data_IF_261938792571
#
_entry.id   IF_261938792571
#
_cell.length_a   1.000
_cell.length_b   1.000
_cell.length_c   1.000
_cell.angle_alpha   90.00
_cell.angle_beta   90.00
_cell.angle_gamma   90.00
#
_symmetry.space_group_name_H-M   'P 1'
#
loop_
_entity.id
_entity.type
_entity.pdbx_description
1 polymer ?
#
# COMPACT_ATOMS: atom_id res chain seq x y z
N UNK A 1 16.66 -50.49 -40.02
CA UNK A 1 15.21 -51.34 -40.13
C UNK A 1 14.41 -50.53 -39.45
N UNK A 2 13.36 -49.83 -39.63
CA UNK A 2 12.10 -49.56 -39.92
C UNK A 2 11.64 -48.82 -38.35
N UNK A 3 10.53 -48.36 -38.56
CA UNK A 3 9.73 -47.50 -39.21
C UNK A 3 9.38 -46.14 -38.64
N UNK A 4 8.44 -45.16 -39.69
CA UNK A 4 8.10 -44.18 -39.06
C UNK A 4 6.65 -44.50 -38.78
N UNK A 5 6.31 -44.17 -38.30
CA UNK A 5 4.29 -43.66 -38.48
C UNK A 5 4.17 -42.35 -37.69
N UNK A 6 3.70 -41.86 -38.64
CA UNK A 6 3.08 -40.53 -39.37
C UNK A 6 1.68 -40.67 -38.93
N UNK A 7 0.96 -40.17 -37.75
CA UNK A 7 -0.78 -40.51 -37.70
C UNK A 7 -1.63 -38.92 -38.22
N UNK A 8 -1.33 -39.50 -39.75
CA UNK A 8 -2.52 -38.45 -40.08
C UNK A 8 -4.09 -38.61 -39.71
N UNK A 9 -4.89 -37.45 -39.30
CA UNK A 9 -6.29 -37.70 -39.20
C UNK A 9 -6.80 -36.60 -40.13
N UNK A 10 -7.12 -37.21 -41.38
CA UNK A 10 -8.22 -35.87 -42.21
C UNK A 10 -9.54 -36.71 -41.97
N UNK A 11 -10.38 -35.93 -41.92
CA UNK A 11 -11.44 -36.69 -41.81
C UNK A 11 -12.82 -35.87 -41.28
N UNK A 12 -12.81 -34.78 -42.04
CA UNK A 12 -14.25 -33.88 -42.19
C UNK A 12 -15.80 -33.83 -41.38
N UNK A 13 -16.22 -32.85 -40.98
CA UNK A 13 -17.71 -33.48 -40.58
C UNK A 13 -18.20 -31.87 -40.56
N UNK A 14 -18.75 -31.17 -41.21
CA UNK A 14 -19.66 -29.99 -41.82
C UNK A 14 -20.64 -29.76 -40.70
N UNK A 15 -20.79 -28.82 -40.26
CA UNK A 15 -22.08 -28.38 -38.87
C UNK A 15 -22.26 -26.80 -39.66
N UNK A 16 -23.49 -26.37 -40.04
CA UNK A 16 -23.86 -25.63 -40.83
C UNK A 16 -23.92 -24.27 -40.33
N UNK A 17 -23.55 -23.24 -40.73
CA UNK A 17 -23.22 -22.18 -40.42
C UNK A 17 -25.09 -21.76 -40.48
N UNK A 18 -25.59 -21.50 -39.24
CA UNK A 18 -26.70 -21.09 -38.85
C UNK A 18 -26.17 -18.96 -38.51
N UNK A 19 -26.29 -18.08 -39.75
CA UNK A 19 -26.62 -16.85 -39.92
C UNK A 19 -28.16 -16.72 -38.91
N UNK A 20 -27.69 -16.70 -37.61
CA UNK A 20 -28.91 -15.86 -36.86
C UNK A 20 -28.40 -14.67 -37.29
N UNK A 21 -29.71 -13.97 -37.75
CA UNK A 21 -29.52 -12.52 -38.05
C UNK A 21 -29.19 -11.33 -36.97
N UNK A 22 -28.28 -11.02 -37.42
CA UNK A 22 -28.13 -9.94 -35.82
C UNK A 22 -29.33 -9.06 -36.01
N UNK A 23 -30.40 -9.15 -35.21
CA UNK A 23 -30.94 -8.28 -34.18
C UNK A 23 -30.13 -6.90 -33.73
N UNK A 24 -30.08 -5.90 -34.34
CA UNK A 24 -29.63 -4.60 -34.29
C UNK A 24 -30.10 -3.56 -32.92
N UNK A 25 -29.48 -4.56 -32.10
CA UNK A 25 -29.91 -4.80 -30.58
C UNK A 25 -29.16 -3.38 -29.84
N UNK A 26 -29.70 -2.50 -29.56
CA UNK A 26 -29.62 -1.32 -28.47
C UNK A 26 -28.86 -1.82 -27.48
N UNK A 27 -28.05 -3.01 -27.29
CA UNK A 27 -27.39 -3.87 -26.48
C UNK A 27 -25.90 -3.71 -26.48
N UNK A 28 -25.79 -3.26 -27.77
CA UNK A 28 -24.03 -3.23 -27.74
C UNK A 28 -23.77 -1.82 -27.43
N UNK A 29 -24.09 -1.03 -27.30
CA UNK A 29 -24.05 0.19 -26.45
C UNK A 29 -23.81 0.21 -25.05
N UNK A 30 -24.65 -0.61 -24.43
CA UNK A 30 -24.63 -1.13 -22.62
C UNK A 30 -23.30 -2.08 -22.59
N UNK A 31 -23.47 -2.86 -23.68
CA UNK A 31 -22.30 -4.05 -23.33
C UNK A 31 -21.20 -3.20 -23.72
N UNK A 32 -20.67 -2.14 -25.05
CA UNK A 32 -19.38 -1.36 -24.49
C UNK A 32 -19.07 -0.78 -23.65
N UNK A 33 -20.30 0.08 -22.96
CA UNK A 33 -19.82 0.63 -21.80
C UNK A 33 -19.25 -0.09 -20.41
N UNK A 34 -20.69 -0.59 -19.94
CA UNK A 34 -20.01 -2.49 -19.31
C UNK A 34 -18.41 -2.64 -19.65
N UNK A 35 -17.56 -2.96 -20.62
CA UNK A 35 -16.62 -3.30 -21.05
C UNK A 35 -15.34 -2.26 -20.65
N UNK A 36 -15.84 -0.99 -21.55
CA UNK A 36 -15.00 0.39 -20.73
C UNK A 36 -15.07 0.48 -19.15
N UNK A 37 -16.00 0.55 -18.50
CA UNK A 37 -16.18 0.58 -16.93
C UNK A 37 -15.04 -0.53 -16.58
N UNK A 38 -15.00 -1.47 -16.71
CA UNK A 38 -14.56 -2.80 -15.95
C UNK A 38 -13.05 -2.81 -16.56
N UNK A 39 -12.96 -2.53 -17.87
CA UNK A 39 -11.14 -2.19 -17.90
C UNK A 39 -10.82 -0.82 -17.11
N UNK A 40 -11.71 0.18 -17.13
CA UNK A 40 -11.30 1.32 -15.97
C UNK A 40 -11.14 1.02 -14.74
N UNK A 41 -11.82 -0.15 -13.91
CA UNK A 41 -11.66 -0.68 -12.66
C UNK A 41 -10.56 -2.09 -12.87
N UNK A 42 -10.19 -2.29 -13.72
CA UNK A 42 -9.01 -2.95 -13.67
C UNK A 42 -7.91 -2.22 -13.79
N UNK A 43 -7.65 -1.08 -13.84
CA UNK A 43 -6.74 -0.35 -14.48
C UNK A 43 -6.20 -0.02 -13.05
N UNK A 44 -7.56 0.96 -12.36
CA UNK A 44 -7.78 1.42 -10.80
C UNK A 44 -6.89 0.77 -10.06
N UNK A 45 -7.26 -0.65 -9.95
CA UNK A 45 -6.75 -1.68 -9.45
C UNK A 45 -5.26 -2.37 -9.35
N UNK A 46 -4.54 -2.24 -10.80
CA UNK A 46 -3.37 -2.51 -10.88
C UNK A 46 -2.80 -0.84 -10.37
N UNK A 47 -3.14 0.25 -10.83
CA UNK A 47 -2.27 1.52 -10.15
C UNK A 47 -2.15 2.01 -8.78
N UNK A 48 -3.49 0.98 -7.88
CA UNK A 48 -3.19 0.99 -6.69
C UNK A 48 -2.77 0.04 -5.85
N UNK A 49 -2.81 -1.38 -6.34
CA UNK A 49 -1.86 -2.76 -5.75
C UNK A 49 -0.19 -1.97 -6.50
N UNK A 50 -0.43 -1.16 -7.23
CA UNK A 50 1.79 -0.76 -7.40
C UNK A 50 1.68 0.02 -6.31
N UNK A 51 0.95 1.08 -6.09
CA UNK A 51 1.16 1.95 -5.21
C UNK A 51 1.10 1.41 -3.60
N UNK A 52 0.03 0.26 -3.81
CA UNK A 52 0.35 -0.71 -2.02
C UNK A 52 1.59 -0.89 -1.92
N UNK A 53 2.40 -1.66 -3.29
CA UNK A 53 3.17 -2.47 -2.85
C UNK A 53 4.70 -1.57 -2.35
N UNK A 54 4.44 -0.17 -3.36
CA UNK A 54 5.67 0.79 -3.01
C UNK A 54 5.30 1.31 -1.45
N UNK A 55 4.12 1.51 -0.80
CA UNK A 55 4.01 1.79 0.17
C UNK A 55 4.47 1.18 1.46
N UNK A 56 4.38 -0.09 1.13
CA UNK A 56 4.71 -1.27 1.83
C UNK A 56 6.59 -1.50 1.79
N UNK A 57 6.70 -1.78 0.95
CA UNK A 57 8.47 -1.34 0.46
C UNK A 57 8.77 -0.36 1.76
N UNK A 58 8.41 0.77 1.85
CA UNK A 58 8.53 1.66 3.12
C UNK A 58 8.64 1.65 4.29
N UNK A 59 7.67 0.24 5.08
CA UNK A 59 7.75 -0.24 6.31
C UNK A 59 8.25 -0.30 7.23
N UNK A 60 9.26 -1.06 6.32
CA UNK A 60 10.23 -1.41 6.87
C UNK A 60 11.70 -0.32 7.53
N UNK A 61 11.61 0.88 6.85
CA UNK A 61 12.48 2.03 6.76
C UNK A 61 11.72 3.00 7.24
N UNK A 62 10.78 2.95 7.72
CA UNK A 62 10.08 3.87 8.80
C UNK A 62 9.64 3.27 10.23
N UNK A 63 9.96 2.33 9.82
CA UNK A 63 10.08 1.22 11.48
C UNK A 63 11.09 1.62 12.12
N UNK A 64 11.96 1.39 11.18
CA UNK A 64 13.50 1.41 12.11
C UNK A 64 14.00 2.73 12.13
N UNK A 65 13.78 3.98 11.56
CA UNK A 65 13.61 4.98 11.69
C UNK A 65 12.72 5.74 12.91
N UNK A 66 11.67 5.22 13.31
CA UNK A 66 11.21 5.14 14.58
C UNK A 66 12.24 4.93 15.50
N UNK A 67 12.21 3.55 15.53
CA UNK A 67 12.62 2.75 16.52
C UNK A 67 14.35 3.54 17.24
N UNK A 68 15.35 4.32 15.44
CA UNK A 68 16.26 4.70 16.16
C UNK A 68 16.28 5.98 16.90
N UNK A 69 14.91 6.35 15.80
CA UNK A 69 14.66 8.35 16.72
C UNK A 69 14.22 7.83 18.20
N UNK A 70 13.72 6.58 18.57
CA UNK A 70 13.47 7.07 20.06
C UNK A 70 14.51 6.49 20.58
N UNK A 71 15.52 5.67 20.50
CA UNK A 71 16.89 5.36 21.12
C UNK A 71 17.30 6.60 21.57
N UNK A 72 17.82 7.53 20.26
CA UNK A 72 18.80 8.56 20.56
C UNK A 72 17.59 9.39 21.68
N UNK A 73 16.24 10.11 21.49
CA UNK A 73 15.68 10.47 22.26
C UNK A 73 15.78 10.13 23.76
N UNK A 74 15.73 8.97 23.95
CA UNK A 74 16.01 8.37 25.24
C UNK A 74 17.23 8.68 25.97
N UNK A 75 18.85 8.30 25.01
CA UNK A 75 20.23 8.84 25.16
C UNK A 75 20.01 10.18 25.50
N UNK A 76 19.58 11.58 24.99
CA UNK A 76 19.57 12.27 25.23
C UNK A 76 18.74 13.47 26.38
N UNK A 77 17.79 12.28 26.40
CA UNK A 77 17.03 12.78 27.86
C UNK A 77 17.83 12.28 29.27
N UNK A 78 18.34 10.76 29.11
CA UNK A 78 19.03 10.51 30.11
C UNK A 78 20.32 11.62 30.04
N UNK A 79 21.15 11.95 29.54
CA UNK A 79 22.33 12.91 28.99
C UNK A 79 21.92 14.44 29.97
N UNK A 80 20.25 14.43 29.45
CA UNK A 80 19.63 15.74 30.50
C UNK A 80 19.48 15.93 31.67
N UNK A 81 19.00 14.80 32.06
CA UNK A 81 19.35 14.08 33.46
C UNK A 81 20.20 14.21 34.17
N UNK A 82 21.49 13.50 33.81
CA UNK A 82 22.61 13.64 34.33
C UNK A 82 23.32 15.10 34.63
N UNK A 83 23.01 15.99 33.21
CA UNK A 83 23.31 17.20 33.58
C UNK A 83 22.86 17.63 34.69
N UNK A 84 21.39 18.23 34.62
CA UNK A 84 20.87 18.54 35.35
C UNK A 84 21.00 18.14 36.68
N UNK A 85 21.14 16.76 37.01
CA UNK A 85 21.25 16.80 38.62
C UNK A 85 22.96 17.32 39.03
N UNK A 86 23.94 17.06 37.85
CA UNK A 86 24.69 17.17 38.48
C UNK A 86 25.12 19.36 38.61
N UNK A 87 24.10 19.71 37.55
CA UNK A 87 24.26 21.07 38.21
C UNK A 87 23.07 21.52 39.77
N UNK A 88 22.19 20.64 39.45
CA UNK A 88 21.37 20.52 41.08
C UNK A 88 22.38 20.88 42.40
N UNK A 89 23.34 19.75 42.20
CA UNK A 89 25.00 20.16 42.88
C UNK A 89 25.53 20.67 43.60
N UNK A 90 25.70 21.36 42.29
CA UNK A 90 26.78 23.24 42.06
C UNK A 90 26.04 23.72 41.40
N UNK A 91 24.91 24.57 41.95
CA UNK A 91 24.26 25.16 40.82
C UNK A 91 24.84 26.65 40.81
N UNK A 92 25.81 27.38 40.79
CA UNK A 92 26.55 28.50 41.07
C UNK A 92 27.73 27.40 39.53
N UNK A 93 28.11 26.81 38.83
CA UNK A 93 29.16 26.26 38.44
C UNK A 93 28.59 26.85 36.75
N UNK A 94 28.77 27.58 36.17
CA UNK A 94 28.29 28.40 34.76
C UNK A 94 28.67 26.65 33.82
N UNK A 95 30.06 26.56 33.93
CA UNK A 95 30.07 25.06 32.97
C UNK A 95 29.14 24.17 32.98
N UNK A 96 28.64 23.58 34.32
CA UNK A 96 27.57 22.62 34.41
C UNK A 96 26.22 23.55 33.69
N UNK A 97 25.95 24.45 34.16
CA UNK A 97 24.70 25.80 33.48
C UNK A 97 24.54 25.66 32.09
N UNK A 98 25.72 25.53 31.22
CA UNK A 98 26.13 25.75 30.09
C UNK A 98 25.69 24.37 29.40
N UNK A 99 26.32 23.05 30.04
CA UNK A 99 26.32 21.65 29.49
C UNK A 99 24.76 21.32 29.72
N UNK A 100 24.04 21.27 31.01
CA UNK A 100 22.53 21.40 31.41
C UNK A 100 21.91 21.88 30.17
N UNK A 101 21.96 23.16 29.87
CA UNK A 101 21.03 23.79 29.07
C UNK A 101 21.55 23.26 27.37
N UNK A 102 22.59 23.04 26.96
CA UNK A 102 22.86 22.20 25.93
C UNK A 102 22.45 20.63 25.55
N UNK A 103 22.48 20.22 26.47
CA UNK A 103 21.63 18.32 26.85
C UNK A 103 20.20 18.89 26.89
N UNK A 104 19.17 19.71 27.22
CA UNK A 104 18.21 20.22 27.38
C UNK A 104 17.95 20.08 25.90
N UNK A 105 18.52 21.38 24.88
CA UNK A 105 18.29 21.25 23.90
C UNK A 105 18.14 20.39 22.68
N UNK A 106 19.21 19.62 23.08
CA UNK A 106 19.30 18.08 22.19
C UNK A 106 18.39 17.48 22.65
N UNK A 107 17.97 16.89 24.00
CA UNK A 107 16.53 16.24 24.38
C UNK A 107 15.49 16.49 23.82
N UNK A 108 15.19 17.61 23.67
CA UNK A 108 13.78 18.25 22.93
C UNK A 108 14.02 18.40 21.71
N UNK A 109 15.04 18.31 21.10
CA UNK A 109 15.49 18.14 19.40
C UNK A 109 14.93 16.75 19.19
N UNK A 110 15.27 16.05 19.73
CA UNK A 110 14.98 14.79 19.35
C UNK A 110 14.16 13.74 19.97
N UNK A 111 13.16 14.08 20.82
CA UNK A 111 12.05 14.27 21.52
C UNK A 111 11.19 14.53 19.84
N UNK A 112 11.43 15.59 19.56
CA UNK A 112 10.61 16.03 18.16
C UNK A 112 10.80 15.24 17.35
N UNK A 113 11.97 14.88 16.86
CA UNK A 113 12.30 14.01 15.80
C UNK A 113 11.56 12.71 16.45
N UNK A 114 12.24 11.85 17.15
CA UNK A 114 11.10 10.81 17.48
C UNK A 114 9.03 10.67 17.69
N UNK A 115 8.67 11.84 17.89
CA UNK A 115 7.10 11.69 17.35
C UNK A 115 7.09 11.96 16.21
N UNK A 116 7.95 12.83 15.36
CA UNK A 116 7.54 12.96 13.82
C UNK A 116 7.81 11.87 13.16
N UNK A 117 8.75 11.21 13.06
CA UNK A 117 9.30 9.49 12.64
C UNK A 117 8.11 8.91 12.85
N UNK A 118 7.27 8.34 14.40
CA UNK A 118 6.48 7.57 14.67
C UNK A 118 5.07 8.28 14.17
N UNK A 119 4.61 9.73 13.68
CA UNK A 119 3.41 9.66 12.99
C UNK A 119 3.61 9.19 11.48
N UNK A 120 5.25 9.41 11.30
CA UNK A 120 5.00 9.32 9.43
C UNK A 120 5.08 7.88 9.61
N UNK A 121 5.39 6.82 10.36
CA UNK A 121 5.00 5.49 10.00
C UNK A 121 3.62 5.28 10.34
N UNK A 122 3.09 5.83 11.41
CA UNK A 122 1.64 5.83 11.74
C UNK A 122 0.79 6.38 10.60
N UNK A 123 0.90 8.08 9.73
CA UNK A 123 0.62 7.97 8.54
C UNK A 123 0.69 7.02 6.90
N UNK A 124 1.88 6.43 6.99
CA UNK A 124 2.32 4.97 6.22
C UNK A 124 0.86 4.10 6.10
N UNK A 125 0.92 3.47 8.05
CA UNK A 125 0.15 2.72 7.96
C UNK A 125 -1.63 2.95 7.89
N UNK A 126 -1.98 4.63 7.80
CA UNK A 126 -3.32 4.37 7.40
C UNK A 126 -3.89 4.59 5.76
N UNK A 127 -2.36 5.08 5.43
CA UNK A 127 -2.81 5.15 3.88
C UNK A 127 -2.77 3.63 3.12
N UNK A 128 -1.96 2.66 3.72
CA UNK A 128 -1.74 1.22 3.27
C UNK A 128 -3.42 0.80 3.46
N UNK A 129 -3.82 1.00 4.88
CA UNK A 129 -5.10 0.44 4.94
C UNK A 129 -6.29 1.28 4.42
N UNK A 130 -6.10 2.45 3.76
CA UNK A 130 -7.20 3.26 3.05
C UNK A 130 -7.01 2.30 1.43
N UNK A 131 -5.75 2.41 1.16
CA UNK A 131 -5.39 1.82 -0.03
C UNK A 131 -6.02 0.19 -0.26
N UNK A 132 -5.81 -0.77 0.82
CA UNK A 132 -6.05 -1.38 0.55
C UNK A 132 -7.77 -1.85 0.65
N UNK A 133 -8.66 -0.80 1.22
CA UNK A 133 -10.11 -0.68 1.57
C UNK A 133 -10.57 0.30 0.06
N UNK A 134 -10.07 0.90 -0.88
CA UNK A 134 -10.15 1.34 -1.96
C UNK A 134 -10.08 -0.11 -3.20
N UNK A 135 -8.81 -0.82 -3.39
CA UNK A 135 -8.50 -2.02 -3.70
C UNK A 135 -10.04 -3.05 -3.76
N UNK A 136 -10.23 -2.83 -2.85
CA UNK A 136 -11.26 -4.52 -1.94
C UNK A 136 -12.67 -3.66 -2.64
N UNK A 137 -13.16 -2.19 -2.57
CA UNK A 137 -14.01 -1.62 -2.81
C UNK A 137 -14.33 -1.29 -4.57
N UNK A 138 -13.29 -1.36 -4.65
CA UNK A 138 -13.53 -1.73 -6.74
C UNK A 138 -13.28 -3.45 -7.69
N UNK A 139 -12.65 -3.56 -6.38
CA UNK A 139 -13.19 -5.51 -6.67
C UNK A 139 -14.23 -5.74 -6.58
N UNK A 140 -15.06 -5.48 -5.55
CA UNK A 140 -16.75 -5.69 -5.27
C UNK A 140 -17.22 -4.61 -6.41
N UNK A 141 -16.55 -3.74 -7.47
CA UNK A 141 -17.35 -2.95 -8.15
C UNK A 141 -17.07 -3.94 -9.66
N UNK A 142 -16.18 -4.56 -10.15
CA UNK A 142 -15.38 -5.44 -10.87
C UNK A 142 -16.20 -6.49 -11.09
N UNK A 143 -16.32 -7.25 -10.07
CA UNK A 143 -17.42 -8.38 -10.05
C UNK A 143 -18.43 -8.64 -10.34
N UNK A 144 -19.40 -6.78 -10.16
CA UNK A 144 -20.56 -6.86 -10.58
C UNK A 144 -20.78 -7.30 -11.76
N UNK A 145 -19.63 -6.44 -12.89
CA UNK A 145 -19.40 -6.55 -14.06
C UNK A 145 -19.00 -8.33 -14.32
N UNK A 146 -18.43 -8.76 -13.87
CA UNK A 146 -17.57 -10.01 -14.53
C UNK A 146 -18.67 -11.55 -14.08
N UNK A 147 -19.95 -10.95 -12.71
CA UNK A 147 -20.87 -12.09 -12.67
C UNK A 147 -22.58 -11.38 -12.42
N UNK A 148 -22.67 -11.45 -13.86
CA UNK A 148 -24.40 -10.66 -13.76
C UNK A 148 -25.39 -11.87 -13.18
N UNK A 149 -24.98 -12.76 -13.44
CA UNK A 149 -25.71 -14.18 -13.42
C UNK A 149 -26.25 -14.59 -12.05
N UNK A 150 -25.98 -13.88 -11.01
CA UNK A 150 -26.17 -14.28 -9.81
C UNK A 150 -27.02 -13.19 -8.76
N UNK A 151 -27.71 -12.69 -9.33
CA UNK A 151 -28.15 -11.73 -8.47
C UNK A 151 -29.54 -11.89 -8.99
N UNK A 152 -30.16 -13.02 -9.90
CA UNK A 152 -31.54 -13.18 -10.52
C UNK A 152 -31.89 -14.42 -10.67
N UNK A 153 -31.46 -15.02 -9.69
CA UNK A 153 -32.46 -16.83 -9.60
C UNK A 153 -33.58 -16.48 -8.32
N UNK A 154 -34.59 -16.79 -8.50
CA UNK A 154 -35.71 -16.60 -7.95
C UNK A 154 -36.05 -17.67 -6.47
#
# INVERSE_FOLDING_TARGET
MTKKLLLTFTGLLFICASISAQKANTDSLSFQKANTDSLSLVSKISEDQLKLGKLQNQVEQKTKNKQDASQQAQKSADANTTAAGKLSDHPEDKKLARTANNNAGSAKSDSKTARKESSSLDKLNVDIQDLKNKIAANQVKLDKFVKPELLDKP
#
